data_IF_558648530658
#
_entry.id   IF_558648530658
#
_cell.length_a   1.000
_cell.length_b   1.000
_cell.length_c   1.000
_cell.angle_alpha   90.00
_cell.angle_beta   90.00
_cell.angle_gamma   90.00
#
_symmetry.space_group_name_H-M   'P 1'
#
loop_
_entity.id
_entity.type
_entity.pdbx_description
1 polymer ?
2 non-polymer ?
3 non-polymer ?
4 water ?
#
# COMPACT_ATOMS: atom_id res chain seq x y z
N UNK A 13 7.77 4.06 15.34
CA UNK A 13 6.56 4.69 14.81
C UNK A 13 6.73 5.10 13.36
N UNK A 14 5.86 4.58 12.49
CA UNK A 14 5.81 5.02 11.11
C UNK A 14 5.17 6.40 11.04
N UNK A 15 5.94 7.39 10.61
CA UNK A 15 5.48 8.78 10.65
C UNK A 15 5.06 9.31 9.28
N UNK A 16 5.79 8.92 8.24
CA UNK A 16 5.51 9.37 6.88
C UNK A 16 5.10 8.19 6.02
N UNK A 17 3.82 8.13 5.67
CA UNK A 17 3.35 7.04 4.83
C UNK A 17 2.24 7.52 3.92
N UNK A 18 2.00 6.74 2.88
CA UNK A 18 0.95 7.05 1.93
C UNK A 18 0.53 5.76 1.23
N UNK A 19 -0.26 5.88 0.17
CA UNK A 19 -0.67 4.70 -0.55
C UNK A 19 -0.54 4.89 -2.04
N UNK A 20 -0.41 3.77 -2.73
CA UNK A 20 -0.32 3.76 -4.17
C UNK A 20 -1.42 2.84 -4.69
N UNK A 21 -2.23 3.36 -5.60
CA UNK A 21 -3.39 2.64 -6.10
C UNK A 21 -3.21 2.31 -7.58
N UNK A 22 -3.06 1.03 -7.89
CA UNK A 22 -2.94 0.60 -9.28
C UNK A 22 -4.31 0.26 -9.86
N UNK A 23 -4.77 1.08 -10.80
CA UNK A 23 -6.13 1.02 -11.32
C UNK A 23 -6.49 -0.26 -12.07
N UNK A 24 -7.71 -0.72 -11.86
CA UNK A 24 -8.27 -1.82 -12.62
C UNK A 24 -9.45 -1.32 -13.45
N UNK A 25 -10.21 -2.24 -14.02
CA UNK A 25 -11.37 -1.87 -14.83
C UNK A 25 -12.36 -1.04 -14.02
N UNK A 26 -12.65 -1.51 -12.81
CA UNK A 26 -13.56 -0.83 -11.90
C UNK A 26 -12.81 0.18 -11.03
N UNK A 27 -13.43 1.32 -10.78
CA UNK A 27 -12.84 2.32 -9.89
C UNK A 27 -13.07 1.93 -8.43
N UNK A 28 -12.07 2.19 -7.59
CA UNK A 28 -12.14 1.87 -6.17
C UNK A 28 -12.83 2.97 -5.38
N UNK A 29 -13.75 2.58 -4.51
CA UNK A 29 -14.44 3.56 -3.66
C UNK A 29 -14.04 3.40 -2.19
N UNK A 30 -13.89 4.53 -1.49
CA UNK A 30 -13.68 4.52 -0.06
C UNK A 30 -12.24 4.28 0.37
N UNK A 31 -11.31 4.54 -0.54
CA UNK A 31 -9.90 4.26 -0.28
C UNK A 31 -9.32 5.11 0.85
N UNK A 32 -9.39 6.45 0.72
CA UNK A 32 -8.89 7.28 1.81
C UNK A 32 -9.46 6.83 3.16
N UNK A 33 -10.77 6.60 3.20
CA UNK A 33 -11.46 6.22 4.43
C UNK A 33 -10.97 4.89 5.01
N UNK A 34 -10.77 3.91 4.13
CA UNK A 34 -10.23 2.62 4.56
C UNK A 34 -8.78 2.72 5.05
N UNK A 35 -7.97 3.56 4.39
CA UNK A 35 -6.60 3.80 4.83
C UNK A 35 -6.57 4.32 6.27
N UNK A 36 -7.46 5.25 6.57
CA UNK A 36 -7.61 5.74 7.94
C UNK A 36 -7.99 4.61 8.90
N UNK A 37 -8.98 3.81 8.51
CA UNK A 37 -9.36 2.63 9.29
C UNK A 37 -8.19 1.66 9.46
N UNK A 38 -7.39 1.49 8.40
CA UNK A 38 -6.23 0.61 8.46
C UNK A 38 -5.18 1.10 9.47
N UNK A 39 -4.90 2.40 9.44
CA UNK A 39 -3.95 3.00 10.37
C UNK A 39 -4.41 2.86 11.83
N UNK A 40 -5.70 3.08 12.08
CA UNK A 40 -6.27 2.85 13.40
C UNK A 40 -6.08 1.39 13.81
N UNK A 41 -6.39 0.48 12.89
CA UNK A 41 -6.20 -0.94 13.15
C UNK A 41 -4.76 -1.25 13.55
N UNK A 42 -3.79 -0.72 12.80
CA UNK A 42 -2.38 -0.95 13.10
C UNK A 42 -2.01 -0.47 14.51
N UNK A 43 -2.47 0.72 14.87
CA UNK A 43 -2.23 1.26 16.20
C UNK A 43 -2.79 0.38 17.31
N UNK A 44 -4.01 -0.12 17.12
CA UNK A 44 -4.62 -1.01 18.10
C UNK A 44 -3.85 -2.33 18.26
N UNK A 45 -3.25 -2.82 17.18
CA UNK A 45 -2.56 -4.11 17.21
C UNK A 45 -1.07 -4.00 17.53
N UNK A 46 -0.62 -2.80 17.91
CA UNK A 46 0.71 -2.64 18.44
C UNK A 46 1.77 -2.13 17.48
N UNK A 47 1.34 -1.61 16.34
CA UNK A 47 2.27 -1.02 15.38
C UNK A 47 2.01 0.48 15.30
N UNK A 48 2.87 1.28 15.96
CA UNK A 48 2.65 2.72 16.03
C UNK A 48 2.78 3.37 14.66
N UNK A 49 1.75 4.09 14.25
CA UNK A 49 1.75 4.74 12.95
C UNK A 49 0.93 6.01 13.01
N UNK A 50 1.45 7.07 12.41
CA UNK A 50 0.70 8.30 12.26
C UNK A 50 -0.65 7.97 11.65
N UNK A 51 -1.74 8.38 12.32
CA UNK A 51 -3.09 8.08 11.81
C UNK A 51 -3.39 8.82 10.51
N UNK A 52 -2.51 9.73 10.12
CA UNK A 52 -2.69 10.50 8.91
C UNK A 52 -1.65 10.15 7.85
N UNK A 53 -2.11 10.01 6.62
CA UNK A 53 -1.23 9.78 5.49
C UNK A 53 -1.16 11.03 4.62
N UNK A 54 -0.09 11.16 3.84
CA UNK A 54 -0.03 12.20 2.83
C UNK A 54 -0.84 11.72 1.62
N UNK A 55 -1.34 12.66 0.79
CA UNK A 55 -2.21 12.31 -0.34
C UNK A 55 -1.65 11.17 -1.18
N UNK A 56 -2.49 10.19 -1.49
CA UNK A 56 -2.05 9.02 -2.22
C UNK A 56 -1.99 9.22 -3.72
N UNK A 57 -1.41 8.25 -4.42
CA UNK A 57 -1.29 8.29 -5.86
C UNK A 57 -2.13 7.19 -6.49
N UNK A 58 -2.77 7.50 -7.61
CA UNK A 58 -3.50 6.51 -8.39
C UNK A 58 -3.04 6.54 -9.84
N UNK A 59 -2.78 5.37 -10.40
CA UNK A 59 -2.28 5.26 -11.77
C UNK A 59 -2.65 3.92 -12.38
N UNK A 60 -2.81 3.90 -13.70
CA UNK A 60 -2.95 2.64 -14.41
C UNK A 60 -1.59 1.93 -14.39
N UNK A 61 -1.58 0.64 -14.71
CA UNK A 61 -0.33 -0.12 -14.73
C UNK A 61 0.49 0.20 -15.98
N UNK A 62 1.71 0.76 -15.78
CA UNK A 62 2.59 1.14 -16.89
C UNK A 62 3.10 -0.06 -17.69
N UNK A 63 3.66 0.21 -18.86
CA UNK A 63 4.07 -0.85 -19.77
C UNK A 63 5.38 -1.50 -19.42
N UNK A 64 6.27 -0.73 -18.79
CA UNK A 64 7.59 -1.23 -18.45
C UNK A 64 7.94 -0.90 -17.01
N UNK A 65 8.88 -1.67 -16.46
CA UNK A 65 9.39 -1.42 -15.12
C UNK A 65 10.04 -0.05 -15.04
N UNK A 66 10.78 0.32 -16.08
CA UNK A 66 11.43 1.62 -16.14
C UNK A 66 10.41 2.75 -16.04
N UNK A 67 9.30 2.60 -16.75
CA UNK A 67 8.24 3.60 -16.72
C UNK A 67 7.57 3.65 -15.34
N UNK A 68 7.39 2.48 -14.73
CA UNK A 68 6.80 2.40 -13.39
C UNK A 68 7.71 3.04 -12.35
N UNK A 69 8.99 2.69 -12.39
CA UNK A 69 9.94 3.24 -11.42
C UNK A 69 10.03 4.76 -11.53
N UNK A 70 10.01 5.27 -12.75
CA UNK A 70 10.06 6.71 -12.98
C UNK A 70 8.88 7.42 -12.31
N UNK A 71 7.70 6.83 -12.42
CA UNK A 71 6.48 7.42 -11.87
C UNK A 71 6.42 7.41 -10.34
N UNK A 72 6.80 6.29 -9.73
CA UNK A 72 6.63 6.10 -8.29
C UNK A 72 7.88 6.46 -7.50
N UNK A 73 8.97 6.75 -8.21
CA UNK A 73 10.27 7.00 -7.59
C UNK A 73 10.23 8.06 -6.48
N UNK A 74 9.59 9.19 -6.75
CA UNK A 74 9.52 10.25 -5.75
C UNK A 74 8.63 9.83 -4.58
N UNK A 75 7.51 9.18 -4.89
CA UNK A 75 6.60 8.67 -3.87
C UNK A 75 7.33 7.78 -2.87
N UNK A 76 8.05 6.79 -3.39
CA UNK A 76 8.69 5.78 -2.56
C UNK A 76 9.93 6.27 -1.81
N UNK A 77 10.59 7.29 -2.33
CA UNK A 77 11.80 7.80 -1.69
C UNK A 77 11.50 8.85 -0.62
N UNK A 78 10.26 9.33 -0.60
CA UNK A 78 9.85 10.36 0.36
C UNK A 78 8.96 9.85 1.50
N UNK A 79 8.78 8.54 1.58
CA UNK A 79 7.95 7.93 2.63
C UNK A 79 8.62 6.73 3.27
N UNK A 80 8.28 6.47 4.53
CA UNK A 80 8.80 5.31 5.25
C UNK A 80 8.00 4.06 4.90
N UNK A 81 6.75 4.25 4.48
CA UNK A 81 5.81 3.15 4.33
C UNK A 81 4.78 3.45 3.24
N UNK A 82 4.62 2.52 2.30
CA UNK A 82 3.61 2.67 1.27
C UNK A 82 2.67 1.47 1.21
N UNK A 83 1.38 1.72 1.40
CA UNK A 83 0.38 0.68 1.21
C UNK A 83 -0.01 0.66 -0.26
N UNK A 84 0.17 -0.48 -0.91
CA UNK A 84 -0.11 -0.59 -2.34
C UNK A 84 -1.34 -1.45 -2.58
N UNK A 85 -2.31 -0.91 -3.32
CA UNK A 85 -3.50 -1.66 -3.69
C UNK A 85 -3.43 -2.10 -5.15
N UNK A 86 -3.49 -3.41 -5.36
CA UNK A 86 -3.51 -3.98 -6.70
C UNK A 86 -4.94 -4.34 -7.07
N UNK A 87 -5.27 -4.25 -8.37
CA UNK A 87 -6.62 -4.53 -8.88
C UNK A 87 -7.01 -6.00 -8.74
N UNK A 88 -6.05 -6.90 -8.96
CA UNK A 88 -6.26 -8.34 -8.81
C UNK A 88 -5.05 -8.94 -8.13
N UNK A 89 -5.16 -10.20 -7.70
CA UNK A 89 -4.04 -10.88 -7.08
C UNK A 89 -3.07 -11.33 -8.18
N UNK A 90 -2.69 -10.39 -9.03
CA UNK A 90 -1.83 -10.64 -10.18
C UNK A 90 -0.36 -10.47 -9.80
N UNK A 91 0.35 -11.59 -9.76
CA UNK A 91 1.73 -11.61 -9.27
C UNK A 91 2.70 -10.82 -10.16
N UNK A 92 2.32 -10.60 -11.42
CA UNK A 92 3.15 -9.85 -12.35
C UNK A 92 3.18 -8.36 -12.02
N UNK A 93 2.03 -7.80 -11.64
CA UNK A 93 1.96 -6.42 -11.18
C UNK A 93 2.68 -6.33 -9.84
N UNK A 94 2.46 -7.34 -9.01
CA UNK A 94 3.11 -7.46 -7.71
C UNK A 94 4.63 -7.41 -7.86
N UNK A 95 5.16 -8.18 -8.81
CA UNK A 95 6.59 -8.18 -9.09
C UNK A 95 7.12 -6.82 -9.54
N UNK A 96 6.33 -6.14 -10.38
CA UNK A 96 6.67 -4.80 -10.83
C UNK A 96 6.84 -3.85 -9.65
N UNK A 97 5.97 -4.00 -8.65
CA UNK A 97 6.05 -3.20 -7.44
C UNK A 97 7.26 -3.58 -6.60
N UNK A 98 7.52 -4.88 -6.45
CA UNK A 98 8.63 -5.33 -5.62
C UNK A 98 10.01 -4.96 -6.19
N UNK A 99 10.11 -4.88 -7.51
CA UNK A 99 11.38 -4.51 -8.15
C UNK A 99 11.76 -3.07 -7.82
N UNK A 100 10.78 -2.18 -7.82
CA UNK A 100 11.01 -0.78 -7.48
C UNK A 100 11.35 -0.63 -6.00
N UNK A 101 10.62 -1.34 -5.14
CA UNK A 101 10.90 -1.31 -3.71
C UNK A 101 12.31 -1.84 -3.38
N UNK A 102 12.77 -2.81 -4.16
CA UNK A 102 14.06 -3.46 -3.96
C UNK A 102 15.27 -2.52 -4.06
N UNK A 103 15.16 -1.48 -4.89
CA UNK A 103 16.26 -0.53 -5.12
C UNK A 103 16.04 0.82 -4.44
N UNK A 104 15.03 0.91 -3.58
CA UNK A 104 14.72 2.16 -2.91
C UNK A 104 15.09 2.06 -1.44
N UNK A 105 15.79 3.06 -0.94
CA UNK A 105 16.26 3.02 0.44
C UNK A 105 15.28 3.69 1.39
N UNK A 106 15.15 3.13 2.59
CA UNK A 106 14.37 3.73 3.66
C UNK A 106 12.86 3.59 3.57
N UNK A 107 12.38 2.71 2.70
CA UNK A 107 10.94 2.52 2.54
C UNK A 107 10.57 1.05 2.64
N UNK A 108 9.37 0.78 3.15
CA UNK A 108 8.79 -0.55 3.07
C UNK A 108 7.43 -0.44 2.40
N UNK A 109 7.18 -1.32 1.44
CA UNK A 109 5.87 -1.40 0.80
C UNK A 109 5.16 -2.69 1.21
N UNK A 110 3.83 -2.62 1.30
CA UNK A 110 3.03 -3.82 1.49
C UNK A 110 1.94 -3.84 0.42
N UNK A 111 1.82 -4.96 -0.28
CA UNK A 111 0.85 -5.09 -1.36
C UNK A 111 -0.45 -5.75 -0.90
N UNK A 112 -1.58 -5.22 -1.38
CA UNK A 112 -2.90 -5.71 -0.99
C UNK A 112 -3.78 -5.75 -2.23
N UNK A 113 -4.76 -6.64 -2.24
CA UNK A 113 -5.79 -6.60 -3.27
C UNK A 113 -6.85 -5.60 -2.84
N UNK A 114 -7.14 -4.64 -3.71
CA UNK A 114 -8.05 -3.54 -3.41
C UNK A 114 -9.41 -4.00 -2.89
N UNK A 115 -10.04 -4.94 -3.59
CA UNK A 115 -11.36 -5.43 -3.22
C UNK A 115 -11.40 -5.95 -1.77
N UNK A 116 -10.39 -6.72 -1.39
CA UNK A 116 -10.29 -7.27 -0.04
C UNK A 116 -10.01 -6.18 1.00
N UNK A 117 -9.21 -5.19 0.61
CA UNK A 117 -8.86 -4.10 1.50
C UNK A 117 -10.06 -3.21 1.80
N UNK A 118 -10.98 -3.11 0.84
CA UNK A 118 -12.10 -2.17 0.91
C UNK A 118 -13.42 -2.79 1.37
N UNK A 119 -13.66 -4.04 0.98
CA UNK A 119 -14.94 -4.71 1.25
C UNK A 119 -15.21 -4.90 2.75
N UNK A 120 -16.37 -4.43 3.18
CA UNK A 120 -16.73 -4.40 4.60
C UNK A 120 -16.66 -5.76 5.28
N UNK A 121 -17.37 -6.74 4.72
CA UNK A 121 -17.30 -8.11 5.24
C UNK A 121 -15.91 -8.67 4.98
N UNK A 122 -15.20 -8.98 6.06
CA UNK A 122 -13.88 -9.56 5.91
C UNK A 122 -12.77 -8.54 5.89
N UNK A 123 -13.11 -7.25 6.00
CA UNK A 123 -12.08 -6.22 5.97
C UNK A 123 -11.15 -6.34 7.16
N UNK A 124 -11.73 -6.54 8.34
CA UNK A 124 -10.94 -6.59 9.55
C UNK A 124 -10.04 -7.82 9.62
N UNK A 125 -10.54 -8.95 9.12
CA UNK A 125 -9.72 -10.14 9.00
C UNK A 125 -8.57 -9.91 8.03
N UNK A 126 -8.86 -9.23 6.92
CA UNK A 126 -7.84 -8.92 5.93
C UNK A 126 -6.80 -7.94 6.50
N UNK A 127 -7.27 -6.86 7.11
CA UNK A 127 -6.40 -5.92 7.82
C UNK A 127 -5.44 -6.67 8.73
N UNK A 128 -5.96 -7.67 9.43
CA UNK A 128 -5.16 -8.45 10.36
C UNK A 128 -4.07 -9.27 9.66
N UNK A 129 -4.37 -9.79 8.48
CA UNK A 129 -3.38 -10.54 7.71
C UNK A 129 -2.31 -9.61 7.14
N UNK A 130 -2.75 -8.48 6.58
CA UNK A 130 -1.83 -7.47 6.07
C UNK A 130 -0.95 -6.94 7.20
N UNK A 131 -1.52 -6.84 8.40
CA UNK A 131 -0.78 -6.42 9.57
C UNK A 131 0.35 -7.37 9.96
N UNK A 132 0.21 -8.65 9.63
CA UNK A 132 1.28 -9.62 9.83
C UNK A 132 2.52 -9.19 9.06
N UNK A 133 2.33 -8.92 7.78
CA UNK A 133 3.43 -8.49 6.91
C UNK A 133 4.03 -7.16 7.36
N UNK A 134 3.18 -6.23 7.79
CA UNK A 134 3.66 -4.93 8.26
C UNK A 134 4.53 -5.10 9.50
N UNK A 135 4.04 -5.90 10.45
CA UNK A 135 4.79 -6.20 11.67
C UNK A 135 6.19 -6.73 11.37
N UNK A 136 6.26 -7.70 10.46
CA UNK A 136 7.54 -8.30 10.10
C UNK A 136 8.51 -7.30 9.48
N UNK A 137 7.97 -6.30 8.79
CA UNK A 137 8.81 -5.31 8.10
C UNK A 137 9.39 -4.28 9.07
N UNK A 138 8.65 -3.99 10.14
CA UNK A 138 9.06 -2.95 11.08
C UNK A 138 9.45 -3.48 12.46
N UNK A 139 8.68 -4.42 12.98
CA UNK A 139 8.95 -5.02 14.28
C UNK A 139 10.11 -6.00 14.25
X LIG B 1 4.47 -7.80 0.48
X LIG B 1 4.11 -6.76 -0.47
X LIG B 1 5.92 -7.88 0.61
X LIG B 1 3.92 -7.50 1.79
X LIG B 1 3.96 -9.08 -0.01
X LIG C 1 9.67 -4.35 1.22
X LIG C 1 9.31 -3.19 0.41
X LIG C 1 11.12 -4.52 1.23
X LIG C 1 9.22 -4.15 2.59
X LIG C 1 9.03 -5.52 0.62
X LIG D 1 13.71 -3.67 -17.83
X LIG D 1 14.12 -4.87 -17.20
X LIG D 1 12.21 -3.45 -17.63
X LIG D 1 11.82 -2.20 -18.16
X LIG D 1 11.42 -4.57 -18.30
X LIG D 1 10.04 -4.28 -18.27
#
# INVERSE_FOLDING_TARGET
GAMAVKVARPCRKIEKWTYLELKGSKANEGVPQAMTAFAEFLNRTGIPINPRFSPGMSMSVPGSEKEFFAKVKELMSSHQFVVVLLPRKDVAIYNMVKRAADITFGVHTVCCVAEKFLSTKGQLGYFANVGLKVNLKFGGTNHNI
SO4 S O1 O2 O3 O4
SO4 S O1 O2 O3 O4
GOL C1 O1 C2 O2 C3 O3
#
